data_IF_804771191013
#
_entry.id   IF_804771191013
#
_cell.length_a   1.000
_cell.length_b   1.000
_cell.length_c   1.000
_cell.angle_alpha   90.00
_cell.angle_beta   90.00
_cell.angle_gamma   90.00
#
_symmetry.space_group_name_H-M   'P 1'
#
loop_
_entity.id
_entity.type
_entity.pdbx_description
1 polymer ?
#
# COMPACT_ATOMS: atom_id res chain seq x y z
N UNK A 1 19.76 17.80 0.55
CA UNK A 1 19.29 17.87 -0.38
C UNK A 1 18.05 18.11 0.18
N UNK A 2 16.75 18.92 -0.69
CA UNK A 2 15.48 18.94 -0.61
C UNK A 2 14.75 18.01 -0.02
N UNK A 3 14.02 17.94 1.16
CA UNK A 3 12.95 17.29 1.92
C UNK A 3 12.05 16.54 0.15
N UNK A 4 12.60 15.38 0.02
CA UNK A 4 10.78 14.84 -0.72
C UNK A 4 9.60 14.78 -0.26
N UNK A 5 8.65 15.48 -1.19
CA UNK A 5 7.15 15.37 -0.78
C UNK A 5 5.93 15.67 -1.77
N UNK A 6 4.82 14.96 -1.50
CA UNK A 6 3.79 14.90 -2.56
C UNK A 6 3.11 16.41 -3.07
N UNK A 7 3.15 16.52 -4.58
CA UNK A 7 3.05 18.32 -5.22
C UNK A 7 2.03 18.16 -4.53
N UNK A 8 1.76 19.40 -4.02
CA UNK A 8 0.20 20.15 -3.74
C UNK A 8 -0.55 20.54 -4.98
N UNK A 9 -2.13 20.30 -4.44
CA UNK A 9 -2.90 21.06 -5.05
C UNK A 9 -3.45 19.94 -6.42
N UNK A 10 -3.10 18.43 -6.12
CA UNK A 10 -3.11 17.34 -7.07
C UNK A 10 -4.46 16.85 -6.93
N UNK A 11 -5.66 16.87 -7.49
CA UNK A 11 -7.18 16.61 -7.77
C UNK A 11 -6.65 15.44 -6.62
N UNK A 12 -8.25 15.14 -5.72
CA UNK A 12 -7.91 14.66 -4.46
C UNK A 12 -9.92 13.59 -5.22
N UNK A 13 -10.26 12.55 -4.47
CA UNK A 13 -11.07 11.74 -4.41
C UNK A 13 -12.58 12.54 -4.89
N UNK A 14 -12.73 13.91 -4.00
CA UNK A 14 -13.62 15.11 -4.30
C UNK A 14 -13.81 15.46 -5.79
N UNK A 15 -12.81 16.05 -6.26
CA UNK A 15 -12.84 15.92 -7.57
C UNK A 15 -13.42 15.21 -8.42
N UNK A 16 -13.11 14.28 -8.42
CA UNK A 16 -14.04 12.66 -8.98
C UNK A 16 -15.17 12.22 -8.66
N UNK A 17 -15.73 13.02 -7.57
CA UNK A 17 -17.07 12.38 -7.54
C UNK A 17 -17.23 11.07 -6.58
N UNK A 18 -16.03 10.44 -5.79
CA UNK A 18 -16.16 9.53 -5.32
C UNK A 18 -16.26 9.66 -3.83
N UNK A 19 -17.12 8.09 -3.46
CA UNK A 19 -17.36 8.06 -1.73
C UNK A 19 -16.49 8.30 -1.13
N UNK A 20 -17.06 8.49 0.40
CA UNK A 20 -16.09 8.93 1.50
C UNK A 20 -15.70 7.64 1.91
N UNK A 21 -14.42 6.94 2.04
CA UNK A 21 -14.00 5.85 2.74
C UNK A 21 -14.80 5.54 3.99
N UNK A 22 -15.09 6.38 5.11
CA UNK A 22 -15.86 6.39 5.69
C UNK A 22 -17.29 6.06 5.88
N UNK A 23 -17.36 6.15 4.73
CA UNK A 23 -19.37 5.67 4.70
C UNK A 23 -19.35 4.63 3.23
N UNK A 24 -18.16 4.12 2.95
CA UNK A 24 -18.28 3.16 1.74
C UNK A 24 -19.08 1.74 2.18
N UNK A 25 -20.01 1.75 1.35
CA UNK A 25 -20.56 0.46 1.07
C UNK A 25 -19.82 -0.43 1.26
N UNK A 26 -20.51 -1.19 2.67
CA UNK A 26 -20.17 -3.02 2.80
C UNK A 26 -19.73 -3.84 1.34
N UNK A 27 -20.66 -3.83 0.43
CA UNK A 27 -20.27 -4.62 -0.98
C UNK A 27 -19.21 -3.97 -1.71
N UNK A 28 -18.18 -3.17 -1.17
CA UNK A 28 -17.22 -3.01 -1.94
C UNK A 28 -15.90 -2.71 -0.89
N UNK A 29 -16.54 -3.15 0.19
CA UNK A 29 -15.15 -3.80 1.07
C UNK A 29 -14.84 -4.96 0.96
N UNK A 30 -13.26 -5.41 0.83
CA UNK A 30 -12.81 -6.47 1.32
C UNK A 30 -12.88 -7.20 2.44
N UNK A 31 -13.27 -8.69 2.40
CA UNK A 31 -13.13 -9.23 3.48
C UNK A 31 -12.31 -9.29 4.53
N UNK A 32 -12.35 -8.79 5.64
CA UNK A 32 -11.38 -8.74 7.01
C UNK A 32 -10.14 -9.94 6.55
N UNK A 33 -8.92 -9.75 6.55
CA UNK A 33 -8.18 -10.72 6.57
C UNK A 33 -7.68 -10.81 8.08
N UNK A 34 -6.67 -11.52 8.59
CA UNK A 34 -6.04 -11.96 10.04
C UNK A 34 -4.94 -11.15 10.24
N UNK A 35 -4.45 -10.90 11.02
CA UNK A 35 -3.11 -10.24 11.55
C UNK A 35 -2.10 -11.29 11.67
N UNK A 36 -1.17 -11.26 11.69
CA UNK A 36 0.42 -12.14 11.37
C UNK A 36 0.69 -11.37 13.09
N UNK A 37 1.34 -12.53 13.43
CA UNK A 37 2.06 -12.45 15.10
C UNK A 37 3.34 -11.34 14.50
N UNK A 38 3.16 -10.63 15.30
CA UNK A 38 4.51 -9.60 15.75
C UNK A 38 5.82 -9.77 16.11
N UNK A 39 6.80 -9.50 15.28
CA UNK A 39 8.52 -10.05 15.29
C UNK A 39 8.83 -9.48 16.80
N UNK A 40 9.73 -10.24 17.46
CA UNK A 40 9.76 -9.69 18.72
C UNK A 40 10.92 -8.88 18.30
N UNK A 41 11.65 -8.48 17.28
CA UNK A 41 12.45 -7.42 16.94
C UNK A 41 12.58 -6.93 15.59
N UNK A 42 13.45 -6.32 15.14
CA UNK A 42 13.39 -5.88 13.31
C UNK A 42 13.81 -6.97 12.41
N UNK A 43 14.66 -7.83 13.23
CA UNK A 43 15.27 -8.73 12.43
C UNK A 43 13.57 -10.02 11.96
N UNK A 44 13.61 -10.26 13.36
CA UNK A 44 11.77 -11.12 13.12
C UNK A 44 10.82 -10.22 12.40
N UNK A 45 10.57 -9.07 12.68
CA UNK A 45 9.65 -8.14 11.86
C UNK A 45 9.90 -8.30 9.87
N UNK A 46 11.14 -8.21 9.55
CA UNK A 46 11.57 -8.65 8.32
C UNK A 46 11.57 -10.02 7.79
N UNK A 47 11.57 -10.81 8.61
CA UNK A 47 11.49 -12.42 8.12
C UNK A 47 9.60 -12.54 8.03
N UNK A 48 9.24 -12.06 8.90
CA UNK A 48 7.48 -11.96 8.91
C UNK A 48 6.93 -11.54 7.80
N UNK A 49 7.66 -10.40 7.16
CA UNK A 49 7.49 -9.51 6.21
C UNK A 49 7.70 -10.44 4.82
N UNK A 50 8.68 -10.97 4.70
CA UNK A 50 9.46 -11.64 3.54
C UNK A 50 8.57 -13.18 3.41
N UNK A 51 8.73 -13.83 4.49
CA UNK A 51 8.08 -14.79 4.11
C UNK A 51 6.39 -14.61 3.71
N UNK A 52 5.65 -14.04 4.26
CA UNK A 52 4.13 -13.59 3.77
C UNK A 52 4.39 -13.04 2.20
N UNK A 53 5.32 -12.15 1.72
CA UNK A 53 5.49 -11.74 0.25
C UNK A 53 6.17 -12.77 -0.78
N UNK A 54 6.31 -14.11 -0.11
CA UNK A 54 6.71 -15.22 -1.08
C UNK A 54 8.55 -15.44 -0.77
N UNK A 55 8.67 -14.31 -0.08
CA UNK A 55 10.83 -14.99 -0.06
C UNK A 55 10.78 -16.36 0.53
N UNK A 56 10.83 -17.58 -0.32
CA UNK A 56 10.48 -18.72 -0.13
C UNK A 56 12.04 -19.53 -0.32
N UNK A 57 13.30 -18.98 -0.76
CA UNK A 57 14.49 -19.32 -0.88
C UNK A 57 15.22 -18.21 -0.51
N UNK A 58 16.22 -18.98 0.35
CA UNK A 58 17.21 -17.60 1.42
C UNK A 58 18.24 -17.14 0.54
N UNK A 59 18.17 -17.53 -0.68
CA UNK A 59 19.69 -17.11 -1.95
C UNK A 59 18.14 -15.99 -2.06
N UNK A 60 17.09 -15.69 -2.27
CA UNK A 60 16.46 -15.18 -3.40
C UNK A 60 16.45 -13.41 -2.37
N UNK A 61 17.03 -12.37 -3.01
CA UNK A 61 17.09 -11.08 -3.00
C UNK A 61 16.05 -10.35 -3.55
N UNK A 62 15.29 -10.89 -4.34
CA UNK A 62 13.91 -10.05 -5.18
C UNK A 62 12.75 -11.07 -5.15
N UNK A 63 11.71 -10.60 -5.33
CA UNK A 63 10.43 -11.62 -5.71
C UNK A 63 9.77 -10.47 -6.17
N UNK A 64 8.22 -10.98 -6.86
CA UNK A 64 7.48 -10.06 -7.97
C UNK A 64 6.11 -10.24 -7.45
N UNK A 65 5.09 -9.40 -7.57
CA UNK A 65 3.59 -9.77 -7.21
C UNK A 65 3.04 -8.81 -8.17
N UNK A 66 2.02 -9.52 -8.91
CA UNK A 66 1.26 -9.29 -10.17
C UNK A 66 0.04 -8.48 -9.55
N UNK A 67 -0.24 -7.28 -10.00
CA UNK A 67 -0.96 -6.27 -9.71
C UNK A 67 -1.77 -5.94 -10.73
N UNK A 68 -3.17 -5.71 -10.73
CA UNK A 68 -4.13 -5.48 -12.19
C UNK A 68 -3.27 -4.11 -13.07
N UNK A 69 -2.38 -3.40 -12.56
CA UNK A 69 -1.42 -2.79 -13.47
C UNK A 69 0.26 -2.84 -14.45
N UNK A 70 0.04 -4.60 -13.18
CA UNK A 70 1.60 -5.44 -13.61
C UNK A 70 2.53 -5.49 -12.72
N UNK A 71 3.69 -6.47 -12.58
CA UNK A 71 4.11 -6.18 -11.84
C UNK A 71 4.83 -5.51 -10.71
N UNK A 72 4.61 -5.59 -9.72
CA UNK A 72 5.21 -5.00 -8.19
C UNK A 72 6.52 -5.95 -8.40
N UNK A 73 7.68 -4.95 -8.07
CA UNK A 73 9.14 -5.58 -7.65
C UNK A 73 9.23 -5.52 -6.25
N UNK A 74 9.88 -6.33 -5.42
CA UNK A 74 9.79 -6.41 -4.27
C UNK A 74 11.35 -6.78 -3.51
N UNK A 75 11.97 -5.82 -3.07
CA UNK A 75 13.64 -6.39 -2.98
C UNK A 75 13.52 -6.85 -1.18
N UNK A 76 14.32 -7.56 -1.53
CA UNK A 76 14.86 -8.12 0.42
C UNK A 76 15.58 -6.83 1.38
N UNK A 77 16.01 -6.50 0.75
CA UNK A 77 17.04 -5.21 1.47
C UNK A 77 16.16 -3.74 1.41
N UNK A 78 15.30 -3.58 1.08
CA UNK A 78 13.83 -2.59 1.44
C UNK A 78 12.84 -2.94 2.75
N UNK A 79 12.79 -3.82 2.73
CA UNK A 79 11.66 -4.19 3.97
C UNK A 79 11.82 -4.00 5.23
N UNK A 80 13.19 -3.71 5.66
CA UNK A 80 13.65 -3.28 6.90
C UNK A 80 13.40 -1.94 6.94
N UNK A 81 13.04 -0.99 5.97
CA UNK A 81 12.60 0.25 5.82
C UNK A 81 10.88 0.35 6.14
N UNK A 82 10.45 -0.56 5.85
CA UNK A 82 8.32 -0.72 6.11
C UNK A 82 8.55 -1.07 7.56
N UNK A 83 9.16 -1.84 8.33
CA UNK A 83 8.91 -2.16 9.32
C UNK A 83 9.56 -1.09 10.66
N UNK A 84 10.87 -0.57 10.06
CA UNK A 84 11.91 0.11 10.98
C UNK A 84 10.81 1.10 12.25
N UNK A 85 9.61 1.75 12.35
CA UNK A 85 9.01 1.98 13.04
C UNK A 85 8.52 0.72 14.00
N UNK A 86 8.72 0.39 14.38
CA UNK A 86 8.81 -1.18 15.28
C UNK A 86 7.32 -0.64 16.66
N UNK A 87 7.19 0.62 16.68
CA UNK A 87 5.77 0.33 17.26
C UNK A 87 4.62 0.48 16.80
N UNK A 88 4.78 0.80 15.26
CA UNK A 88 3.27 0.46 14.02
C UNK A 88 3.48 -0.88 14.25
N UNK A 89 4.17 -1.92 14.27
CA UNK A 89 3.98 -3.25 14.39
C UNK A 89 3.59 -3.55 12.95
N UNK A 90 4.04 -2.91 11.66
CA UNK A 90 3.43 -2.92 10.57
C UNK A 90 3.50 -4.28 9.52
N UNK A 91 4.20 -4.98 10.20
CA UNK A 91 4.51 -6.92 9.57
C UNK A 91 3.02 -7.36 9.95
N UNK A 92 2.10 -6.98 10.99
CA UNK A 92 1.27 -7.91 11.35
C UNK A 92 0.11 -7.35 10.43
N UNK A 93 0.22 -6.77 9.18
CA UNK A 93 -0.80 -6.13 8.22
C UNK A 93 -0.08 -6.78 6.57
N UNK A 94 0.97 -7.51 6.73
CA UNK A 94 1.29 -7.65 5.74
C UNK A 94 0.43 -8.59 4.52
N UNK A 95 -0.48 -9.54 5.07
CA UNK A 95 -1.47 -9.98 4.59
C UNK A 95 -2.49 -9.01 3.77
N UNK A 96 -2.73 -7.77 4.49
CA UNK A 96 -3.51 -7.14 3.99
C UNK A 96 -2.95 -6.30 2.99
N UNK A 97 -1.36 -5.94 2.67
CA UNK A 97 -0.44 -5.44 2.17
C UNK A 97 -0.44 -6.02 0.82
N UNK A 98 -0.59 -7.42 0.65
CA UNK A 98 -0.56 -8.60 -0.17
C UNK A 98 -1.79 -8.45 -1.20
N UNK A 99 -2.83 -8.51 -0.53
CA UNK A 99 -3.93 -8.54 -0.60
C UNK A 99 -4.55 -7.27 -1.16
N UNK A 100 -3.81 -6.19 -0.95
CA UNK A 100 -4.09 -4.79 -1.99
C UNK A 100 -3.20 -4.64 -3.13
N UNK A 101 -2.23 -5.34 -2.69
CA UNK A 101 -1.66 -5.33 -4.11
C UNK A 101 -2.16 -6.48 -5.44
N UNK A 102 -2.85 -7.32 -5.17
CA UNK A 102 -3.28 -8.45 -6.09
C UNK A 102 -4.68 -7.68 -6.52
N UNK A 103 -5.45 -7.12 -5.47
CA UNK A 103 -6.86 -6.97 -5.37
C UNK A 103 -7.44 -5.31 -4.91
N UNK A 104 -6.38 -4.32 -5.37
CA UNK A 104 -6.57 -2.84 -4.90
C UNK A 104 -8.53 -2.06 -4.96
N UNK A 105 -8.75 -1.83 -4.17
CA UNK A 105 -10.10 -0.68 -4.18
C UNK A 105 -10.01 0.08 -5.50
N UNK A 106 -8.55 0.61 -5.22
CA UNK A 106 -8.01 2.11 -5.80
C UNK A 106 -6.78 1.65 -6.09
N UNK A 107 -6.40 2.68 -7.36
CA UNK A 107 -4.74 3.19 -7.59
C UNK A 107 -4.70 4.45 -7.63
N UNK A 108 -3.97 5.22 -7.20
CA UNK A 108 -3.96 6.40 -7.62
C UNK A 108 -2.21 6.98 -7.50
N UNK A 109 -2.02 7.59 -8.28
CA UNK A 109 -0.40 8.35 -9.48
C UNK A 109 -0.35 9.19 -8.71
N UNK A 110 0.79 9.77 -7.68
CA UNK A 110 1.02 10.44 -7.15
C UNK A 110 2.26 11.01 -7.28
N UNK A 111 2.00 12.54 -7.67
CA UNK A 111 3.39 13.21 -8.23
C UNK A 111 4.27 13.59 -6.80
N UNK A 112 5.39 13.85 -7.04
CA UNK A 112 6.23 14.48 -6.01
C UNK A 112 7.00 15.66 -6.32
N UNK A 113 7.68 16.39 -5.28
CA UNK A 113 8.71 17.51 -5.52
C UNK A 113 9.46 17.40 -6.28
N UNK A 114 10.32 16.08 -6.34
CA UNK A 114 11.37 15.58 -6.75
C UNK A 114 11.15 14.93 -8.27
N UNK A 115 10.10 15.47 -9.02
CA UNK A 115 9.45 14.75 -10.32
C UNK A 115 9.30 13.49 -10.47
N UNK A 116 9.55 12.48 -9.44
CA UNK A 116 9.14 11.22 -9.08
C UNK A 116 7.82 11.22 -9.18
N UNK A 117 6.93 9.76 -8.70
CA UNK A 117 5.83 9.39 -9.41
C UNK A 117 5.66 8.30 -8.76
N UNK A 118 4.45 7.74 -7.97
CA UNK A 118 4.60 7.04 -7.10
C UNK A 118 2.36 6.83 -6.74
N UNK A 119 2.73 5.15 -7.16
CA UNK A 119 1.23 4.85 -6.60
C UNK A 119 1.01 4.58 -5.74
N UNK A 120 -0.30 4.90 -4.98
CA UNK A 120 -0.93 4.53 -3.69
C UNK A 120 -2.26 3.51 -4.56
N UNK A 121 -1.96 2.44 -3.57
CA UNK A 121 -3.01 1.58 -3.87
C UNK A 121 -3.69 1.75 -2.69
N UNK A 122 -4.81 1.47 -2.46
CA UNK A 122 -5.84 1.95 -1.78
C UNK A 122 -6.43 0.86 -1.57
N UNK A 123 -6.57 -0.36 0.03
CA UNK A 123 -7.17 -0.94 0.72
C UNK A 123 -8.38 -0.61 1.73
N UNK A 124 -9.67 -1.17 0.95
CA UNK A 124 -11.22 -1.29 1.61
C UNK A 124 -11.08 -2.65 2.39
N UNK A 125 -11.36 -2.45 3.80
CA UNK A 125 -11.78 -3.74 4.51
C UNK A 125 -12.72 -3.58 5.12
N UNK A 126 -13.72 -5.05 5.70
CA UNK A 126 -14.78 -4.78 6.50
C UNK A 126 -14.14 -4.92 8.10
N UNK A 127 -13.07 -4.11 8.29
CA UNK A 127 -12.43 -3.60 9.74
C UNK A 127 -12.29 -2.43 10.06
N UNK A 128 -11.42 -2.08 11.11
CA UNK A 128 -11.45 -0.53 11.71
C UNK A 128 -9.68 -0.26 10.56
N UNK A 129 -9.18 -1.33 10.06
CA UNK A 129 -7.82 -0.79 9.64
C UNK A 129 -8.36 -0.84 8.40
N UNK A 130 -7.69 -0.13 7.64
CA UNK A 130 -7.48 -0.18 5.99
C UNK A 130 -5.85 0.00 5.34
N UNK A 131 -5.69 -0.07 4.20
CA UNK A 131 -4.50 -0.42 3.86
C UNK A 131 -3.95 0.48 2.99
N UNK A 132 -2.55 1.31 3.13
CA UNK A 132 -2.09 1.73 2.00
C UNK A 132 -0.63 1.36 1.75
N UNK A 133 -0.67 0.85 0.09
CA UNK A 133 0.59 0.81 -0.51
C UNK A 133 1.50 1.37 -0.94
N UNK A 134 2.55 1.86 -0.97
CA UNK A 134 2.71 2.70 -1.73
C UNK A 134 4.23 1.94 -2.83
N UNK A 135 3.94 2.05 -4.23
CA UNK A 135 4.49 1.87 -5.46
C UNK A 135 5.33 2.89 -6.36
N UNK A 136 7.19 3.21 -5.62
CA UNK A 136 7.44 3.51 -6.33
C UNK A 136 7.69 3.72 -8.27
N UNK A 137 7.18 4.42 -9.12
CA UNK A 137 7.45 4.22 -10.31
C UNK A 137 8.68 3.67 -11.18
N UNK A 138 9.83 4.59 -10.94
CA UNK A 138 10.81 5.17 -11.35
C UNK A 138 11.70 4.09 -10.99
N UNK A 139 11.39 3.51 -9.56
CA UNK A 139 12.63 2.28 -9.59
C UNK A 139 12.06 0.45 -9.89
N UNK A 140 11.06 0.62 -10.89
CA UNK A 140 11.04 -0.48 -11.84
C UNK A 140 9.46 -1.03 -11.00
N UNK A 141 8.58 -0.12 -10.53
CA UNK A 141 7.58 -0.54 -9.93
C UNK A 141 8.48 -0.83 -8.65
N UNK A 142 8.62 -0.60 -7.59
CA UNK A 142 9.46 -0.93 -6.46
C UNK A 142 7.96 -0.66 -5.07
N UNK A 143 7.86 -1.77 -4.74
CA UNK A 143 7.34 -1.86 -3.53
C UNK A 143 8.06 -1.06 -2.21
N UNK A 144 7.54 0.35 -2.09
CA UNK A 144 7.88 1.63 -0.88
C UNK A 144 8.00 1.34 0.31
N UNK A 145 6.62 0.90 0.84
CA UNK A 145 6.15 1.56 1.85
C UNK A 145 4.56 0.75 2.25
N UNK A 146 3.84 0.51 2.65
CA UNK A 146 2.94 -0.47 3.03
C UNK A 146 2.65 -0.03 4.35
N UNK A 147 1.17 0.82 4.97
CA UNK A 147 0.56 1.14 6.12
C UNK A 147 -0.36 0.57 6.39
N UNK A 148 -1.06 0.38 7.66
CA UNK A 148 -2.71 0.30 8.00
C UNK A 148 -2.75 2.06 8.45
N UNK A 149 -4.24 2.09 8.36
CA UNK A 149 -4.59 3.14 8.86
C UNK A 149 -5.92 2.86 8.62
N UNK A 150 -6.91 4.27 9.46
CA UNK A 150 -8.57 4.36 9.46
C UNK A 150 -8.98 4.63 8.18
N UNK A 151 -9.92 4.62 7.98
CA UNK A 151 -10.36 5.07 6.68
C UNK A 151 -10.74 6.50 6.32
N UNK A 152 -10.84 7.87 7.19
CA UNK A 152 -10.33 9.08 7.79
C UNK A 152 -8.98 9.43 6.48
N UNK A 153 -7.99 8.61 7.62
CA UNK A 153 -6.48 8.85 7.10
C UNK A 153 -6.23 8.23 5.95
N UNK A 154 -7.01 7.33 5.38
CA UNK A 154 -6.85 6.94 4.09
C UNK A 154 -7.35 7.86 3.04
N UNK A 155 -8.44 8.35 2.72
CA UNK A 155 -9.10 9.42 2.15
C UNK A 155 -7.89 10.58 1.95
N UNK A 156 -6.80 10.57 2.56
CA UNK A 156 -5.63 11.84 2.34
C UNK A 156 -4.90 11.17 1.21
N UNK A 157 -4.42 9.60 0.74
CA UNK A 157 -3.78 8.94 -0.08
C UNK A 157 -4.44 9.41 -1.35
N UNK A 158 -6.14 9.14 -1.63
CA UNK A 158 -7.04 9.17 -2.36
C UNK A 158 -6.90 10.78 -3.53
N UNK A 159 -5.64 11.03 -4.22
CA UNK A 159 -5.55 12.45 -5.05
C UNK A 159 -4.25 12.23 -6.02
N UNK A 160 -4.11 12.76 -7.16
CA UNK A 160 -3.42 12.86 -7.98
C UNK A 160 -4.38 12.32 -9.32
N UNK A 161 -3.93 11.47 -9.94
CA UNK A 161 -4.33 10.50 -11.10
C UNK A 161 -5.20 9.75 -10.48
N UNK A 162 -6.65 9.11 -10.79
CA UNK A 162 -7.20 8.16 -10.54
C UNK A 162 -6.81 7.26 -11.74
N UNK A 163 -6.14 5.61 -11.53
CA UNK A 163 -5.60 5.29 -12.81
C UNK A 163 -6.08 3.78 -12.76
N UNK A 164 -6.74 3.19 -11.53
CA UNK A 164 -8.05 2.27 -11.34
C UNK A 164 -8.56 2.32 -10.20
N UNK A 165 -9.53 1.34 -10.86
CA UNK A 165 -10.90 1.63 -9.37
C UNK A 165 -11.51 0.22 -9.69
N UNK A 166 -11.81 -0.46 -8.72
CA UNK A 166 -12.38 -2.07 -8.94
C UNK A 166 -14.20 -1.70 -9.16
N UNK A 167 -14.66 -0.50 -8.63
CA UNK A 167 -16.27 -0.19 -8.93
C UNK A 167 -16.25 0.55 -10.17
N UNK A 168 -17.84 0.86 -10.37
CA UNK A 168 -18.48 1.50 -11.42
C UNK A 168 -18.96 2.89 -10.41
N UNK A 169 -18.90 4.03 -10.64
CA UNK A 169 -19.62 5.03 -10.05
C UNK A 169 -21.45 4.67 -11.21
N UNK A 170 -22.14 5.08 -10.05
CA UNK A 170 -23.89 4.71 -10.86
C UNK A 170 -24.44 6.40 -10.96
#
# INVERSE_FOLDING_TARGET
MPRIHELKGQKTWLDHGLPDLRSLDRALRSCSLEEVATGKDIADAVEVVASNLGFTDSASSETRIVSPLGEVLIRLVTLRHIVEKRQDARERYVKFALDTLTGPLEIWRVAYSDGSTRLAFIGAYETKRQMLVVVHIQAGNLLWNFMQTDAKALNKHRHGELIYRRYQLL
#
